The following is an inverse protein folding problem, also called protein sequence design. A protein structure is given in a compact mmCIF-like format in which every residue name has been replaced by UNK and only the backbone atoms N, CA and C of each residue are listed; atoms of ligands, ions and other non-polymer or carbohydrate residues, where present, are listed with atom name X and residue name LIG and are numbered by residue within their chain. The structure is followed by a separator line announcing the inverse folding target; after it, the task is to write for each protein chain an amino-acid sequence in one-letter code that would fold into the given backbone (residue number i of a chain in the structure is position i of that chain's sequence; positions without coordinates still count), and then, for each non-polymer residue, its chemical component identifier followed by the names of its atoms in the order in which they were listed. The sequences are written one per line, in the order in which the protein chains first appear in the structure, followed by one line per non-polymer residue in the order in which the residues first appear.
data_IF_845788373029
#
_entry.id   IF_845788373029
#
_cell.length_a   1.000
_cell.length_b   1.000
_cell.length_c   1.000
_cell.angle_alpha   90.00
_cell.angle_beta   90.00
_cell.angle_gamma   90.00
#
_symmetry.space_group_name_H-M   'P 1'
#
loop_
_entity.id
_entity.type
_entity.pdbx_description
1 polymer ?
#
# COMPACT_ATOMS: atom_id res chain seq x y z
N UNK A 1 1.97 5.62 8.36
CA UNK A 1 0.45 6.38 8.85
C UNK A 1 -0.08 7.66 8.44
N UNK A 2 0.19 8.39 7.28
CA UNK A 2 -0.09 9.73 5.98
C UNK A 2 -1.55 9.09 5.79
N UNK A 3 -1.39 7.74 5.33
CA UNK A 3 -2.18 6.99 4.33
C UNK A 3 -3.66 6.70 4.91
N UNK A 4 -3.83 6.47 6.34
CA UNK A 4 -4.94 5.84 6.88
C UNK A 4 -5.77 7.17 7.41
N UNK A 5 -4.58 8.05 7.77
CA UNK A 5 -5.05 9.74 8.24
C UNK A 5 -5.49 10.49 7.31
N UNK A 6 -5.22 10.11 5.77
CA UNK A 6 -6.05 10.92 4.73
C UNK A 6 -7.19 10.35 4.03
N UNK A 7 -7.16 8.90 4.10
CA UNK A 7 -8.74 7.98 3.75
C UNK A 7 -9.56 8.84 5.42
N UNK A 8 -8.62 8.64 6.35
CA UNK A 8 -10.33 9.13 7.69
C UNK A 8 -10.68 10.55 7.20
N UNK A 9 -9.44 11.31 6.71
CA UNK A 9 -10.06 12.84 6.77
C UNK A 9 -11.66 13.12 6.21
N UNK A 10 -12.24 13.74 6.56
CA UNK A 10 -13.57 14.53 5.60
C UNK A 10 -12.52 14.57 4.54
N UNK A 11 -13.23 14.60 3.24
CA UNK A 11 -12.40 15.03 1.71
C UNK A 11 -12.75 16.26 1.62
N UNK A 12 -13.74 16.96 2.34
CA UNK A 12 -14.01 18.47 1.92
C UNK A 12 -12.32 19.26 2.73
N UNK A 13 -11.98 18.63 3.76
CA UNK A 13 -10.91 19.07 4.66
C UNK A 13 -9.51 18.65 3.88
N UNK A 14 -9.01 18.29 2.95
CA UNK A 14 -7.83 17.72 2.25
C UNK A 14 -7.42 18.86 1.39
N UNK A 15 -6.48 19.13 1.15
CA UNK A 15 -5.69 20.47 0.33
C UNK A 15 -5.82 19.56 -0.74
N UNK A 16 -5.47 20.45 -2.24
CA UNK A 16 -5.57 19.58 -3.60
C UNK A 16 -4.77 18.56 -3.73
N UNK A 17 -3.33 18.90 -3.33
CA UNK A 17 -2.31 17.65 -3.50
C UNK A 17 -2.90 16.39 -2.56
N UNK A 18 -3.58 16.45 -1.69
CA UNK A 18 -3.91 15.24 -0.21
C UNK A 18 -5.24 14.55 -1.60
N UNK A 19 -6.18 15.54 -1.96
CA UNK A 19 -7.16 15.05 -2.55
C UNK A 19 -6.85 14.18 -4.20
N UNK A 20 -6.01 14.66 -4.67
CA UNK A 20 -4.82 13.94 -5.82
C UNK A 20 -4.60 12.39 -5.26
N UNK A 21 -4.15 12.38 -3.96
CA UNK A 21 -3.16 11.25 -3.45
C UNK A 21 -4.50 10.09 -3.23
N UNK A 22 -5.76 10.87 -2.86
CA UNK A 22 -6.62 9.94 -1.84
C UNK A 22 -7.92 9.33 -3.18
N UNK A 23 -7.73 10.22 -4.32
CA UNK A 23 -8.34 9.57 -5.37
C UNK A 23 -7.31 8.96 -5.93
N UNK A 24 -6.56 9.08 -6.35
CA UNK A 24 -5.78 7.71 -6.53
C UNK A 24 -5.27 6.67 -6.19
N UNK A 25 -5.99 6.69 -4.99
CA UNK A 25 -5.76 5.06 -3.93
C UNK A 25 -7.35 4.57 -3.92
N UNK A 26 -8.31 5.61 -4.01
CA UNK A 26 -9.56 5.10 -4.39
C UNK A 26 -9.77 4.44 -5.68
N UNK A 27 -9.47 5.20 -6.76
CA UNK A 27 -9.32 4.20 -8.11
C UNK A 27 -8.39 3.03 -7.91
N UNK A 28 -7.53 2.47 -7.17
CA UNK A 28 -6.84 1.38 -6.94
C UNK A 28 -7.60 0.48 -5.91
N UNK A 29 -8.74 0.68 -4.94
CA UNK A 29 -9.76 0.07 -4.47
C UNK A 29 -10.48 -0.57 -5.52
N UNK A 30 -10.36 -2.32 -5.24
CA UNK A 30 -11.60 -2.98 -5.97
C UNK A 30 -12.18 -3.50 -4.98
N UNK A 31 -13.17 -4.68 -5.34
CA UNK A 31 -13.71 -5.67 -4.47
C UNK A 31 -13.08 -6.05 -4.18
N UNK A 32 -12.03 -6.96 -4.58
CA UNK A 32 -11.02 -7.40 -4.15
C UNK A 32 -9.73 -7.13 -3.42
N UNK A 33 -9.92 -5.91 -2.73
CA UNK A 33 -8.88 -4.96 -2.03
C UNK A 33 -9.59 -5.27 -0.60
N UNK A 34 -11.11 -5.41 -0.34
CA UNK A 34 -11.63 -5.00 1.08
C UNK A 34 -11.16 -3.66 1.31
N UNK A 35 -11.65 -3.48 2.72
CA UNK A 35 -12.07 -2.01 3.45
C UNK A 35 -10.86 -1.76 3.90
N UNK A 36 -9.59 -2.75 3.96
CA UNK A 36 -8.57 -2.23 5.17
C UNK A 36 -7.20 -1.46 4.26
N UNK A 37 -6.21 -1.08 5.02
CA UNK A 37 -5.33 -0.16 4.32
C UNK A 37 -4.33 -1.32 3.14
N UNK A 38 -3.97 -0.78 2.51
CA UNK A 38 -2.97 -1.44 1.71
C UNK A 38 -2.31 -0.51 0.86
N UNK A 39 -0.95 -0.84 0.41
CA UNK A 39 0.19 -0.58 -0.79
C UNK A 39 0.24 -1.44 -1.89
N UNK A 40 0.25 -1.00 -3.34
CA UNK A 40 1.13 -1.75 -4.47
C UNK A 40 2.09 -1.50 -4.50
N UNK A 41 2.60 -2.62 -4.65
CA UNK A 41 4.18 -3.07 -4.98
C UNK A 41 5.01 -1.75 -5.74
N UNK A 42 4.12 -1.20 -6.88
CA UNK A 42 4.47 -0.19 -7.68
C UNK A 42 5.39 0.94 -7.04
N UNK A 43 4.09 1.46 -5.95
CA UNK A 43 3.92 2.89 -4.94
C UNK A 43 5.36 2.50 -3.82
N UNK A 44 5.17 1.07 -3.67
CA UNK A 44 6.73 1.12 -2.75
C UNK A 44 7.82 0.93 -3.25
N UNK A 45 8.02 0.68 -4.77
CA UNK A 45 9.38 1.11 -5.32
C UNK A 45 9.91 2.34 -6.01
N UNK A 46 8.79 2.86 -6.45
CA UNK A 46 8.69 4.08 -6.85
C UNK A 46 9.70 5.23 -6.65
N UNK A 47 10.00 5.07 -4.79
CA UNK A 47 10.77 6.01 -4.37
C UNK A 47 12.89 4.84 -3.81
N UNK A 48 12.62 3.76 -4.69
CA UNK A 48 13.76 3.14 -4.57
C UNK A 48 14.64 3.12 -5.34
N UNK A 49 16.22 3.18 -4.48
CA UNK A 49 17.39 2.71 -5.94
C UNK A 49 17.02 1.43 -6.34
N UNK A 50 17.67 0.50 -7.33
CA UNK A 50 17.38 -0.69 -7.90
C UNK A 50 18.18 -1.47 -6.65
N UNK A 51 19.21 -0.87 -6.14
CA UNK A 51 19.72 -2.39 -4.72
C UNK A 51 18.77 -2.25 -3.97
N UNK A 52 17.97 -1.13 -3.56
CA UNK A 52 17.03 -1.06 -2.82
C UNK A 52 15.74 -1.79 -3.06
N UNK A 53 15.19 -2.02 -4.13
CA UNK A 53 14.80 -2.76 -4.68
C UNK A 53 14.48 -4.00 -4.69
N UNK A 54 15.57 -4.36 -5.14
CA UNK A 54 16.35 -6.23 -4.64
C UNK A 54 16.02 -6.56 -3.26
N UNK A 55 16.69 -5.32 -2.45
CA UNK A 55 16.81 -6.39 -1.78
C UNK A 55 14.71 -6.41 -0.65
N UNK A 56 14.16 -5.13 -1.17
CA UNK A 56 12.95 -5.21 -0.48
C UNK A 56 12.64 -6.53 -1.11
N UNK A 57 12.43 -7.25 -2.45
CA UNK A 57 12.20 -7.99 -2.92
C UNK A 57 12.47 -9.16 -2.21
N UNK A 58 13.95 -9.35 -2.88
CA UNK A 58 14.76 -10.72 -2.16
C UNK A 58 14.57 -10.59 -0.01
N UNK A 59 14.79 -9.97 0.25
CA UNK A 59 14.62 -10.14 1.55
C UNK A 59 13.36 -9.41 2.71
N UNK A 60 13.13 -8.32 2.32
CA UNK A 60 12.14 -7.12 3.16
C UNK A 60 11.06 -8.33 3.21
N UNK A 61 10.01 -8.00 2.03
CA UNK A 61 8.84 -8.65 1.92
C UNK A 61 8.62 -10.32 2.20
N UNK A 62 9.55 -11.30 2.18
CA UNK A 62 9.59 -12.63 2.26
C UNK A 62 9.96 -12.59 4.00
N UNK A 63 11.00 -11.61 4.86
CA UNK A 63 10.69 -11.95 5.83
C UNK A 63 9.15 -11.17 6.63
N UNK A 64 8.99 -9.80 5.95
CA UNK A 64 7.66 -9.26 6.71
C UNK A 64 6.45 -10.43 6.30
N UNK A 65 6.58 -11.55 5.27
CA UNK A 65 5.61 -12.42 5.49
C UNK A 65 5.40 -13.43 6.22
N UNK A 66 6.60 -13.95 6.40
CA UNK A 66 7.40 -14.89 7.31
C UNK A 66 6.69 -14.35 8.83
N UNK A 67 6.88 -13.04 9.38
CA UNK A 67 6.47 -12.76 10.69
C UNK A 67 5.48 -12.14 10.67
N UNK A 68 4.03 -12.33 9.59
CA UNK A 68 3.02 -11.99 9.74
C UNK A 68 2.76 -10.97 9.64
N UNK A 69 3.60 -9.81 9.38
CA UNK A 69 3.46 -8.41 9.36
C UNK A 69 2.68 -8.01 7.82
N UNK A 70 2.91 -8.95 6.86
CA UNK A 70 1.90 -8.06 5.61
C UNK A 70 1.70 -9.36 5.27
N UNK A 71 0.52 -9.20 4.06
CA UNK A 71 -0.22 -10.47 3.66
C UNK A 71 0.04 -9.87 1.93
N UNK A 72 0.09 -10.38 1.11
CA UNK A 72 0.24 -10.24 -0.66
C UNK A 72 -1.11 -10.92 -1.47
N UNK A 73 -1.93 -9.85 -2.08
CA UNK A 73 -3.03 -10.75 -3.17
C UNK A 73 -2.48 -9.92 -4.52
N UNK A 74 -2.54 -10.75 -5.49
CA UNK A 74 -2.26 -10.75 -6.51
C UNK A 74 -3.57 -10.38 -7.36
N UNK A 75 -4.16 -9.32 -7.42
CA UNK A 75 -5.34 -8.75 -8.41
C UNK A 75 -5.08 -8.28 -10.12
N UNK A 76 -4.93 -9.11 -10.90
CA UNK A 76 -4.72 -9.22 -12.45
C UNK A 76 -3.07 -9.22 -12.45
N UNK A 77 -2.10 -8.30 -12.98
CA UNK A 77 -1.14 -7.93 -13.15
C UNK A 77 -0.49 -6.95 -11.93
N UNK A 78 -1.40 -6.46 -10.83
CA UNK A 78 -0.79 -5.60 -9.96
C UNK A 78 -0.42 -6.46 -8.75
N UNK A 79 0.03 -6.45 -7.72
CA UNK A 79 0.35 -6.96 -6.32
C UNK A 79 0.24 -5.72 -5.12
N UNK A 80 -0.32 -6.31 -4.56
CA UNK A 80 -0.77 -5.25 -3.12
C UNK A 80 -0.62 -6.26 -1.99
N UNK A 81 0.22 -5.35 -1.27
CA UNK A 81 0.80 -5.39 0.30
C UNK A 81 -0.64 -5.01 1.43
N UNK A 82 -1.05 -5.70 2.05
CA UNK A 82 -1.90 -5.70 3.08
C UNK A 82 -1.19 -5.61 4.51
N UNK A 83 -1.14 -4.53 5.67
CA UNK A 83 -0.70 -4.88 6.48
C UNK A 83 -0.97 -5.99 7.10
N UNK A 84 -0.97 -7.21 8.38
CA UNK A 84 -1.34 -7.44 9.49
C UNK A 84 -1.94 -6.86 10.42
N UNK A 85 -2.89 -6.40 11.27
CA UNK A 85 -2.85 -6.16 12.48
C UNK A 85 -3.37 -6.85 13.51
N UNK A 86 -2.51 -7.41 14.56
CA UNK A 86 -2.72 -8.64 15.33
C UNK A 86 -1.33 -9.55 15.20
N UNK A 87 -0.41 -9.45 16.44
CA UNK A 87 -0.29 -10.32 17.64
C UNK A 87 0.19 -9.42 18.86
#
# INVERSE_FOLDING_TARGET
MEKIALLKKPYRQLNQREKEKVDKWREQITDKTGSGPFCLAEDLRAGLSDKARTHLDKAAIPCLRHLKRIRENRIGPKMYYFPMVGI
#
